data_IF_203691355974
#
_entry.id   IF_203691355974
#
_cell.length_a   1.000
_cell.length_b   1.000
_cell.length_c   1.000
_cell.angle_alpha   90.00
_cell.angle_beta   90.00
_cell.angle_gamma   90.00
#
_symmetry.space_group_name_H-M   'P 1'
#
loop_
_entity.id
_entity.type
_entity.pdbx_description
1 polymer ?
#
# COMPACT_ATOMS: atom_id res chain seq x y z
N UNK A 1 -35.00 2.50 -87.18
CA UNK A 1 -33.37 2.99 -86.60
C UNK A 1 -33.81 3.33 -85.10
N UNK A 2 -33.62 2.45 -84.17
CA UNK A 2 -33.73 2.80 -83.25
C UNK A 2 -32.11 2.34 -81.97
N UNK A 3 -31.72 3.56 -81.70
CA UNK A 3 -30.40 2.82 -80.89
C UNK A 3 -30.62 1.90 -79.71
N UNK A 4 -29.48 1.44 -79.87
CA UNK A 4 -29.23 0.56 -78.32
C UNK A 4 -28.44 1.17 -77.50
N UNK A 5 -28.65 1.79 -76.69
CA UNK A 5 -27.29 2.38 -75.61
C UNK A 5 -26.40 0.76 -75.02
N UNK A 6 -25.27 0.94 -75.07
CA UNK A 6 -24.60 0.19 -74.38
C UNK A 6 -23.85 0.71 -72.61
N UNK A 7 -24.69 0.55 -71.49
CA UNK A 7 -23.60 0.58 -70.44
C UNK A 7 -22.56 0.29 -70.26
N UNK A 8 -21.52 0.38 -70.19
CA UNK A 8 -20.34 0.54 -69.59
C UNK A 8 -20.54 0.58 -67.88
N UNK A 9 -20.47 -0.49 -66.92
CA UNK A 9 -20.17 -0.51 -65.78
C UNK A 9 -18.78 0.03 -65.56
N UNK A 10 -18.48 1.03 -64.56
CA UNK A 10 -17.25 0.79 -63.80
C UNK A 10 -16.82 0.33 -62.67
N UNK A 11 -16.64 -0.55 -62.33
CA UNK A 11 -16.28 -1.07 -60.80
C UNK A 11 -14.85 -0.17 -60.47
N UNK A 12 -15.65 0.77 -59.35
CA UNK A 12 -14.26 1.20 -58.61
C UNK A 12 -13.88 0.13 -57.17
N UNK A 13 -13.01 -0.23 -57.61
CA UNK A 13 -12.38 -0.98 -56.47
C UNK A 13 -11.49 -0.32 -55.20
N UNK A 14 -11.84 -0.22 -54.25
CA UNK A 14 -11.72 0.49 -53.07
C UNK A 14 -10.44 -0.36 -52.18
N UNK A 15 -9.48 -0.04 -52.34
CA UNK A 15 -8.38 -1.27 -51.83
C UNK A 15 -8.06 -0.47 -50.79
N UNK A 16 -8.84 -1.58 -49.83
CA UNK A 16 -8.23 -1.12 -48.28
C UNK A 16 -7.14 -1.87 -47.35
N UNK A 17 -5.78 -0.62 -47.64
CA UNK A 17 -4.93 -0.57 -47.07
C UNK A 17 -5.09 -0.88 -45.98
N UNK A 18 -4.92 -2.59 -45.34
CA UNK A 18 -4.96 -2.80 -43.71
C UNK A 18 -3.27 -2.48 -43.35
N UNK A 19 -3.41 -0.99 -42.71
CA UNK A 19 -2.36 -1.12 -41.88
C UNK A 19 -2.42 -1.89 -40.75
N UNK A 20 -1.83 -2.75 -40.36
CA UNK A 20 -1.27 -3.61 -39.12
C UNK A 20 -0.78 -2.32 -38.58
N UNK A 21 -1.28 -1.54 -37.86
CA UNK A 21 -0.83 -1.01 -36.07
C UNK A 21 -0.15 -2.05 -35.44
N UNK A 22 1.15 -2.37 -35.50
CA UNK A 22 1.96 -2.93 -34.59
C UNK A 22 1.32 -1.85 -33.35
N UNK A 23 0.81 -2.99 -32.36
CA UNK A 23 0.36 -2.54 -31.11
C UNK A 23 1.93 -1.92 -30.52
N UNK A 24 2.48 -1.15 -30.43
CA UNK A 24 4.02 -1.12 -29.10
C UNK A 24 3.72 -1.73 -27.90
N UNK A 25 3.95 -2.68 -27.63
CA UNK A 25 3.81 -3.80 -26.57
C UNK A 25 4.83 -2.88 -25.54
N UNK A 26 4.69 -1.93 -24.74
CA UNK A 26 5.13 -1.13 -23.31
C UNK A 26 5.45 -2.35 -22.45
N UNK A 27 6.74 -2.24 -22.22
CA UNK A 27 7.29 -3.25 -21.53
C UNK A 27 6.34 -3.38 -20.02
N UNK A 28 5.72 -4.36 -19.92
CA UNK A 28 5.26 -5.06 -18.27
C UNK A 28 5.70 -5.38 -17.38
N UNK A 29 5.38 -5.00 -16.40
CA UNK A 29 6.09 -6.28 -14.66
C UNK A 29 4.85 -6.34 -14.29
N UNK A 30 5.50 -7.83 -13.58
CA UNK A 30 4.48 -8.65 -13.09
C UNK A 30 5.07 -7.84 -11.64
N UNK A 31 4.00 -7.75 -10.86
CA UNK A 31 4.08 -7.06 -9.32
C UNK A 31 3.39 -8.26 -8.60
N UNK A 32 4.32 -9.23 -7.76
CA UNK A 32 3.68 -10.33 -7.08
C UNK A 32 3.70 -9.51 -5.61
N UNK A 33 2.19 -9.44 -5.20
CA UNK A 33 1.97 -8.52 -3.99
C UNK A 33 1.67 -9.52 -2.81
N UNK A 34 1.78 -10.07 -1.58
CA UNK A 34 1.95 -10.78 -0.49
C UNK A 34 1.52 -9.29 0.53
N UNK A 35 0.34 -9.89 1.09
CA UNK A 35 -0.95 -8.88 2.22
C UNK A 35 -0.38 -10.21 3.69
N UNK A 36 0.15 -9.58 4.58
CA UNK A 36 0.42 -10.02 5.72
C UNK A 36 -0.04 -9.51 7.42
N UNK A 37 0.37 -9.70 8.33
CA UNK A 37 -0.11 -9.20 9.47
C UNK A 37 0.68 -9.67 10.40
N UNK A 38 1.78 -9.46 11.24
CA UNK A 38 2.13 -9.79 12.16
C UNK A 38 2.91 -11.26 11.52
N UNK A 39 3.29 -11.24 10.38
CA UNK A 39 4.07 -12.36 9.53
C UNK A 39 2.70 -13.71 9.48
N UNK A 40 1.78 -13.33 9.48
CA UNK A 40 0.47 -14.15 8.84
C UNK A 40 -0.57 -13.60 7.71
N UNK A 41 -0.42 -14.60 6.58
CA UNK A 41 -1.10 -14.45 5.78
C UNK A 41 -2.55 -13.97 5.99
N UNK A 42 -2.92 -12.86 5.08
CA UNK A 42 -4.24 -12.69 5.16
C UNK A 42 -5.24 -12.48 3.80
N UNK A 43 -5.72 -13.48 4.12
CA UNK A 43 -6.60 -14.53 3.01
C UNK A 43 -7.65 -14.08 2.72
N UNK A 44 -8.36 -13.83 1.54
CA UNK A 44 -9.36 -13.03 0.70
C UNK A 44 -9.26 -11.65 0.59
N UNK A 45 -8.04 -10.91 1.11
CA UNK A 45 -8.47 -9.47 1.56
C UNK A 45 -8.01 -8.91 -0.31
N UNK A 46 -9.29 -7.92 -0.16
CA UNK A 46 -9.62 -7.46 -1.60
C UNK A 46 -8.13 -6.35 -1.66
N UNK A 47 -7.29 -6.26 -2.85
CA UNK A 47 -6.39 -5.37 -3.13
C UNK A 47 -6.70 -4.73 -4.36
N UNK A 48 -6.00 -3.23 -4.20
CA UNK A 48 -6.20 -2.68 -5.56
C UNK A 48 -4.66 -2.34 -5.88
N UNK A 49 -4.54 -2.11 -7.28
CA UNK A 49 -3.24 -1.59 -7.72
C UNK A 49 -3.82 -0.05 -8.34
N UNK A 50 -3.03 0.94 -7.61
CA UNK A 50 -3.61 2.20 -8.02
C UNK A 50 -2.23 2.71 -8.44
N UNK A 51 -2.63 3.65 -9.60
CA UNK A 51 -1.53 4.68 -10.40
C UNK A 51 -1.89 5.81 -9.69
N UNK A 52 -1.04 6.33 -8.89
CA UNK A 52 -0.55 7.76 -8.20
C UNK A 52 0.17 8.46 -9.38
N UNK A 53 -0.43 9.92 -9.93
CA UNK A 53 0.38 10.86 -10.65
C UNK A 53 -0.08 12.26 -10.16
N UNK A 54 1.14 13.28 -10.12
CA UNK A 54 0.86 14.40 -9.81
C UNK A 54 -0.15 15.08 -10.71
N UNK A 55 -1.21 15.70 -10.11
CA UNK A 55 -1.98 16.70 -10.52
C UNK A 55 -3.17 15.84 -11.46
N UNK A 56 -3.05 14.60 -11.42
CA UNK A 56 -4.36 13.99 -11.95
C UNK A 56 -5.05 12.89 -10.71
N UNK A 57 -6.08 12.77 -10.76
CA UNK A 57 -6.83 11.82 -9.90
C UNK A 57 -6.06 10.63 -10.41
N UNK A 58 -6.02 9.57 -8.99
CA UNK A 58 -5.73 8.21 -8.97
C UNK A 58 -6.23 7.16 -9.38
N UNK A 59 -5.71 6.49 -10.17
CA UNK A 59 -6.57 5.73 -11.58
C UNK A 59 -5.95 4.11 -11.03
N UNK A 60 -7.48 3.79 -10.56
CA UNK A 60 -7.08 1.94 -9.92
C UNK A 60 -6.95 1.68 -11.45
N UNK A 61 -5.81 0.61 -11.48
CA UNK A 61 -5.46 -0.02 -12.51
C UNK A 61 -5.97 -1.53 -12.77
N UNK A 62 -6.19 -2.25 -11.21
CA UNK A 62 -6.88 -3.60 -11.47
C UNK A 62 -7.36 -3.78 -9.90
N UNK A 63 -7.94 -4.90 -9.72
CA UNK A 63 -8.33 -5.22 -8.04
C UNK A 63 -8.67 -6.67 -8.25
N UNK A 64 -8.13 -7.39 -7.54
CA UNK A 64 -8.44 -8.78 -7.07
C UNK A 64 -7.91 -9.18 -5.26
N UNK A 65 -8.18 -10.39 -5.38
CA UNK A 65 -8.40 -10.66 -4.11
C UNK A 65 -7.08 -11.64 -3.83
N UNK A 66 -6.43 -11.74 -2.81
CA UNK A 66 -5.75 -12.84 -2.35
C UNK A 66 -5.93 -14.39 -2.12
N UNK A 67 -5.15 -15.15 -2.73
CA UNK A 67 -5.32 -16.07 -1.90
C UNK A 67 -5.45 -16.76 -0.86
N UNK A 68 -4.91 -18.20 -0.42
CA UNK A 68 -4.81 -18.73 1.20
C UNK A 68 -3.64 -18.27 1.79
N UNK A 69 -2.51 -18.11 0.88
CA UNK A 69 -1.08 -17.59 1.34
C UNK A 69 -1.03 -16.00 1.24
N UNK A 70 -2.22 -15.12 1.02
CA UNK A 70 -2.12 -13.80 1.06
C UNK A 70 -1.35 -13.23 -0.07
N UNK A 71 -1.76 -14.08 -1.10
CA UNK A 71 -0.65 -13.47 -2.19
C UNK A 71 -1.77 -13.34 -3.77
N UNK A 72 -1.17 -12.58 -4.51
CA UNK A 72 -1.98 -11.94 -6.04
C UNK A 72 -0.93 -11.64 -6.47
N UNK A 73 -1.31 -11.43 -7.87
CA UNK A 73 -0.19 -10.79 -8.87
C UNK A 73 -1.01 -9.88 -9.61
N UNK A 74 -0.46 -8.94 -10.27
CA UNK A 74 -0.84 -7.57 -10.89
C UNK A 74 0.52 -7.47 -11.83
N UNK A 75 -0.16 -7.34 -13.19
CA UNK A 75 0.68 -6.97 -14.43
C UNK A 75 0.18 -5.51 -15.05
N UNK A 76 1.04 -4.69 -15.07
CA UNK A 76 1.26 -3.39 -15.41
C UNK A 76 2.43 -3.18 -16.06
N UNK A 77 2.16 -2.02 -16.98
CA UNK A 77 3.49 -1.40 -17.87
C UNK A 77 4.41 -0.50 -16.73
N UNK A 78 5.60 -0.64 -16.86
CA UNK A 78 6.96 0.44 -15.95
C UNK A 78 6.16 1.69 -16.57
N UNK A 79 5.77 2.24 -14.97
CA UNK A 79 5.68 3.44 -14.70
C UNK A 79 6.89 4.35 -15.03
N UNK A 80 6.81 5.41 -16.05
CA UNK A 80 7.85 6.53 -16.29
C UNK A 80 7.89 7.74 -15.32
N UNK A 81 6.29 7.96 -14.98
CA UNK A 81 5.72 9.33 -14.39
C UNK A 81 4.72 9.03 -13.07
N UNK A 82 5.39 9.34 -12.06
CA UNK A 82 4.54 8.66 -10.65
C UNK A 82 4.62 7.67 -9.78
N UNK A 83 4.02 6.79 -9.34
CA UNK A 83 3.97 5.55 -8.72
C UNK A 83 2.91 4.71 -8.82
N UNK A 84 3.05 3.67 -8.43
CA UNK A 84 2.05 2.52 -8.02
C UNK A 84 2.13 2.15 -6.72
N UNK A 85 0.86 2.26 -6.02
CA UNK A 85 0.91 2.05 -4.72
C UNK A 85 -0.57 0.62 -4.74
N UNK A 86 -0.18 0.26 -3.78
CA UNK A 86 -1.03 -0.66 -3.34
C UNK A 86 -1.62 -0.23 -2.17
N UNK A 87 -3.09 -1.05 -2.12
CA UNK A 87 -3.91 -0.95 -1.01
C UNK A 87 -5.14 -1.67 -0.64
N UNK A 88 -4.69 -3.01 0.32
CA UNK A 88 -5.54 -3.78 0.82
C UNK A 88 -6.53 -3.62 1.56
N UNK A 89 -8.14 -4.63 1.76
CA UNK A 89 -8.49 -4.10 2.88
C UNK A 89 -9.16 -5.79 2.90
N UNK A 90 -9.43 -5.57 4.56
CA UNK A 90 -10.27 -6.73 4.76
C UNK A 90 -9.42 -8.00 4.96
N UNK A 91 -10.72 -9.24 4.73
CA UNK A 91 -9.57 -10.60 4.59
C UNK A 91 -10.01 -11.32 5.81
N UNK A 92 -8.75 -12.53 6.14
CA UNK A 92 -8.60 -13.39 6.96
C UNK A 92 -7.92 -13.93 7.52
N UNK A 93 -7.57 -13.96 8.76
CA UNK A 93 -6.62 -14.83 9.65
C UNK A 93 -7.00 -15.54 10.18
N UNK A 94 -6.46 -17.08 10.22
CA UNK A 94 -6.55 -18.17 10.28
C UNK A 94 -8.49 -18.75 10.49
N UNK A 95 -9.20 -18.08 9.61
CA UNK A 95 -10.45 -18.05 9.56
C UNK A 95 -11.02 -16.85 9.97
N UNK A 96 -10.58 -16.03 10.97
CA UNK A 96 -11.20 -15.03 11.28
C UNK A 96 -11.13 -13.51 10.77
N UNK A 97 -12.39 -13.35 10.59
CA UNK A 97 -12.69 -11.85 9.59
C UNK A 97 -11.92 -10.70 10.23
N UNK A 98 -11.21 -9.87 9.42
CA UNK A 98 -10.19 -8.80 9.98
C UNK A 98 -10.77 -7.87 9.12
N UNK A 99 -12.47 -7.02 9.15
CA UNK A 99 -12.74 -6.06 7.69
C UNK A 99 -12.40 -4.95 8.41
N UNK A 100 -11.33 -4.19 9.20
CA UNK A 100 -10.73 -2.77 9.53
C UNK A 100 -9.15 -2.84 9.12
N UNK A 101 -8.82 -4.39 9.27
CA UNK A 101 -7.28 -4.32 8.58
C UNK A 101 -7.09 -3.56 7.47
N UNK A 102 -6.71 -2.88 6.89
CA UNK A 102 -6.08 -2.01 5.85
C UNK A 102 -5.15 -2.37 5.56
N UNK A 103 -3.84 -2.25 4.75
CA UNK A 103 -2.17 -2.31 4.43
C UNK A 103 -2.64 -1.22 3.07
N UNK A 104 -1.20 -0.46 3.33
CA UNK A 104 -0.95 0.29 1.61
C UNK A 104 0.56 -0.03 1.69
N UNK A 105 1.34 -0.51 0.67
CA UNK A 105 2.27 -0.48 -0.19
C UNK A 105 3.01 0.76 -0.87
N UNK A 106 3.73 1.89 -0.97
CA UNK A 106 4.10 2.49 -2.32
C UNK A 106 4.87 1.96 -3.03
N UNK A 107 5.20 1.58 -4.13
CA UNK A 107 6.11 0.87 -5.10
C UNK A 107 6.41 2.03 -6.46
N UNK A 108 7.60 2.94 -5.99
CA UNK A 108 8.30 3.85 -7.09
C UNK A 108 9.03 2.86 -7.66
N UNK A 109 10.08 3.77 -9.20
CA UNK A 109 10.47 3.15 -10.16
C UNK A 109 11.52 2.50 -10.45
N UNK A 110 12.16 2.28 -8.56
CA UNK A 110 13.50 2.20 -8.26
C UNK A 110 13.26 1.17 -7.99
N UNK A 111 12.13 1.05 -6.87
CA UNK A 111 11.73 -0.42 -6.02
C UNK A 111 11.37 -1.37 -7.47
N UNK A 112 12.20 -2.11 -7.30
CA UNK A 112 11.68 -3.42 -8.84
C UNK A 112 11.73 -5.10 -7.72
N UNK A 113 10.49 -5.57 -7.63
CA UNK A 113 10.31 -6.91 -7.10
C UNK A 113 9.20 -7.30 -6.28
N UNK A 114 9.29 -8.47 -5.60
CA UNK A 114 7.58 -8.64 -4.98
C UNK A 114 7.31 -7.52 -4.13
N UNK A 115 5.88 -7.85 -3.54
CA UNK A 115 5.64 -6.30 -2.69
C UNK A 115 4.98 -6.90 -1.28
N UNK A 116 5.77 -6.91 -0.43
CA UNK A 116 4.99 -6.94 0.87
C UNK A 116 3.96 -6.29 0.83
N UNK A 117 2.90 -6.09 1.80
CA UNK A 117 1.88 -5.38 2.65
C UNK A 117 1.32 -5.47 3.64
N UNK A 118 2.20 -5.16 4.74
CA UNK A 118 1.96 -5.34 6.42
C UNK A 118 2.50 -4.01 7.10
N UNK A 119 2.20 -3.90 8.54
CA UNK A 119 2.02 -2.78 9.12
C UNK A 119 3.34 -2.23 8.83
N UNK A 120 4.57 -2.36 8.49
CA UNK A 120 5.55 -2.13 8.86
C UNK A 120 5.63 -0.83 6.89
N UNK A 121 5.11 -1.52 6.41
CA UNK A 121 5.56 -0.89 4.79
C UNK A 121 3.86 -0.04 4.94
N UNK A 122 2.74 -0.41 5.55
CA UNK A 122 1.74 0.86 5.39
C UNK A 122 2.19 1.80 5.99
N UNK A 123 3.31 2.03 7.39
CA UNK A 123 3.60 3.28 8.07
C UNK A 123 4.37 3.81 7.12
N UNK A 124 5.59 2.90 6.95
CA UNK A 124 6.33 4.14 5.58
C UNK A 124 5.95 4.57 4.56
N UNK A 125 4.66 3.39 4.20
CA UNK A 125 4.57 4.14 2.80
C UNK A 125 3.68 5.31 3.44
N UNK A 126 2.84 5.55 4.37
CA UNK A 126 1.77 6.24 4.74
C UNK A 126 2.07 7.99 5.28
N UNK A 127 3.61 7.74 6.05
CA UNK A 127 4.34 8.48 6.50
C UNK A 127 4.78 9.74 5.84
N UNK A 128 5.67 9.52 5.13
CA UNK A 128 6.22 10.51 3.93
C UNK A 128 5.08 10.65 3.12
N UNK A 129 4.27 10.55 2.87
CA UNK A 129 2.83 10.86 1.83
C UNK A 129 1.69 11.35 2.60
N UNK A 130 1.58 11.29 3.99
CA UNK A 130 0.73 11.40 4.64
C UNK A 130 -0.27 12.92 4.52
N UNK A 131 0.51 13.91 3.93
CA UNK A 131 -0.06 15.54 3.60
C UNK A 131 -0.97 15.27 2.22
N UNK A 132 -0.98 14.30 2.01
CA UNK A 132 -0.97 14.05 0.17
C UNK A 132 -2.66 12.99 0.22
N UNK A 133 -2.50 12.40 1.65
CA UNK A 133 -3.61 10.95 1.63
C UNK A 133 -4.84 11.74 1.93
N UNK A 134 -5.97 11.71 1.41
CA UNK A 134 -7.11 12.00 1.65
C UNK A 134 -8.46 11.25 1.13
N UNK A 135 -9.45 11.16 1.71
CA UNK A 135 -10.71 10.35 1.28
C UNK A 135 -9.77 9.16 0.60
N UNK A 136 -9.10 8.28 1.37
CA UNK A 136 -8.68 7.12 1.03
C UNK A 136 -7.69 6.92 -0.09
N UNK A 137 -7.37 8.06 -0.70
CA UNK A 137 -6.52 8.24 -1.92
C UNK A 137 -5.29 9.26 -2.09
N UNK A 138 -4.27 8.96 -2.46
CA UNK A 138 -2.73 10.40 -2.68
C UNK A 138 -4.01 11.51 -3.95
N UNK A 139 -3.53 12.91 -3.75
CA UNK A 139 -3.95 13.85 -4.04
C UNK A 139 -2.55 14.53 -4.08
N UNK A 140 -1.73 15.26 -4.93
CA UNK A 140 -1.10 16.31 -4.60
C UNK A 140 -0.38 17.25 -6.05
N UNK A 141 0.63 17.79 -5.22
CA UNK A 141 2.16 18.49 -6.05
C UNK A 141 2.92 17.67 -6.55
N UNK A 142 3.61 17.64 -8.20
CA UNK A 142 4.47 17.13 -8.55
C UNK A 142 5.70 16.69 -7.49
N UNK A 143 6.31 17.64 -6.85
CA UNK A 143 7.69 17.40 -6.13
C UNK A 143 7.00 17.09 -5.27
N UNK A 144 6.16 17.01 -4.40
CA UNK A 144 5.80 16.60 -2.89
C UNK A 144 5.25 14.85 -3.27
N UNK A 145 4.81 14.58 -4.05
CA UNK A 145 4.47 13.25 -4.71
C UNK A 145 5.88 12.11 -4.94
N UNK A 146 6.65 13.05 -5.53
CA UNK A 146 8.36 12.50 -6.09
C UNK A 146 8.82 12.28 -4.81
N UNK A 147 9.13 13.35 -4.11
CA UNK A 147 9.98 13.61 -2.76
C UNK A 147 9.66 12.28 -1.82
N UNK A 148 8.03 12.53 -1.15
CA UNK A 148 7.44 11.23 -0.69
C UNK A 148 7.66 10.29 -1.23
N UNK A 149 7.44 9.38 -2.00
CA UNK A 149 7.56 8.13 -2.75
C UNK A 149 8.96 7.48 -2.51
N UNK A 150 9.98 8.78 -3.05
CA UNK A 150 11.38 8.66 -2.89
C UNK A 150 12.00 8.23 -1.34
N UNK A 151 11.44 8.75 -0.40
CA UNK A 151 11.72 8.96 1.00
C UNK A 151 10.99 7.40 1.31
N UNK A 152 9.58 6.77 1.27
CA UNK A 152 8.97 5.77 1.81
C UNK A 152 10.68 4.78 1.81
N UNK A 153 11.31 4.38 0.92
CA UNK A 153 12.49 3.13 1.33
C UNK A 153 13.34 3.60 2.37
N UNK A 154 13.72 4.92 2.63
CA UNK A 154 14.36 5.15 4.13
C UNK A 154 13.28 4.59 5.14
N UNK A 155 11.95 4.20 5.51
CA UNK A 155 11.37 3.96 6.55
C UNK A 155 11.11 2.21 6.16
N UNK A 156 10.70 1.69 5.10
CA UNK A 156 10.29 0.80 4.50
C UNK A 156 10.78 0.07 3.09
N UNK A 157 11.74 -1.12 3.47
CA UNK A 157 11.84 -2.16 2.74
C UNK A 157 10.78 -3.06 1.95
N UNK A 158 9.64 -2.57 1.18
CA UNK A 158 8.79 -2.90 0.41
C UNK A 158 8.97 -4.28 0.17
N UNK A 159 9.93 -5.20 -0.59
CA UNK A 159 10.80 -5.85 -0.69
C UNK A 159 10.66 -6.98 0.05
N UNK A 160 10.65 -7.03 1.12
CA UNK A 160 11.17 -7.76 2.30
C UNK A 160 9.96 -7.55 3.61
N UNK A 161 9.50 -6.74 3.58
CA UNK A 161 7.91 -6.21 4.55
C UNK A 161 8.54 -5.78 5.41
N UNK A 162 10.16 -5.13 5.88
CA UNK A 162 10.94 -4.61 7.06
C UNK A 162 11.20 -3.38 6.95
N UNK A 163 12.40 -2.67 7.70
CA UNK A 163 12.42 -1.54 8.13
C UNK A 163 13.61 -1.18 6.70
N UNK A 164 13.32 0.07 6.41
CA UNK A 164 14.49 0.51 5.20
C UNK A 164 15.71 0.47 5.50
N UNK A 165 16.71 0.27 5.06
CA UNK A 165 17.87 0.06 5.15
C UNK A 165 18.54 1.58 5.87
N UNK A 166 17.63 2.30 5.64
CA UNK A 166 18.53 4.41 6.01
C UNK A 166 17.77 4.32 7.84
N UNK A 167 16.68 3.68 7.77
CA UNK A 167 16.02 3.71 9.55
C UNK A 167 17.12 3.11 10.34
N UNK A 168 18.11 1.88 9.98
CA UNK A 168 18.76 0.90 10.38
C UNK A 168 19.83 1.36 10.24
N UNK A 169 20.42 2.37 10.22
CA UNK A 169 21.85 2.94 9.81
C UNK A 169 22.04 3.85 11.35
N UNK A 170 23.15 2.84 11.77
CA UNK A 170 23.96 3.81 12.72
C UNK A 170 23.61 4.81 14.25
N UNK A 171 23.19 6.19 14.14
CA UNK A 171 23.18 6.82 14.74
C UNK A 171 21.37 7.05 14.39
N UNK A 172 20.76 6.63 13.29
CA UNK A 172 19.46 6.46 13.27
C UNK A 172 18.40 5.45 14.23
N UNK A 173 19.29 4.27 14.62
CA UNK A 173 19.14 3.37 15.29
C UNK A 173 19.13 3.71 16.97
N UNK A 174 20.36 3.84 16.90
CA UNK A 174 20.90 4.53 18.49
C UNK A 174 20.12 5.85 18.82
N UNK A 175 19.89 6.78 18.28
CA UNK A 175 19.92 8.72 18.34
C UNK A 175 18.52 8.69 17.85
N UNK A 176 17.36 8.32 17.48
CA UNK A 176 16.58 8.39 17.31
C UNK A 176 15.30 7.49 18.12
N UNK A 177 13.93 7.69 17.80
CA UNK A 177 12.89 6.81 18.64
C UNK A 177 12.49 6.66 17.26
N UNK A 178 12.65 6.84 15.81
CA UNK A 178 11.43 5.77 14.58
C UNK A 178 11.64 4.69 14.73
N UNK A 179 12.29 3.88 14.69
CA UNK A 179 12.16 2.54 15.09
C UNK A 179 11.04 1.89 15.99
N UNK A 180 11.14 2.88 17.44
CA UNK A 180 10.43 2.33 18.36
C UNK A 180 9.09 2.89 18.10
N UNK A 181 8.67 4.19 17.66
CA UNK A 181 7.63 4.63 17.76
C UNK A 181 6.68 3.95 16.22
N UNK A 182 7.39 3.41 15.44
CA UNK A 182 6.73 2.79 14.27
C UNK A 182 6.43 1.43 15.16
N UNK A 183 7.29 0.30 15.44
CA UNK A 183 7.05 -0.33 16.60
C UNK A 183 5.84 -0.33 17.14
N UNK A 184 5.81 0.81 17.70
CA UNK A 184 4.19 0.49 18.63
C UNK A 184 3.15 0.94 17.85
N UNK A 185 3.48 1.36 16.58
CA UNK A 185 2.14 1.52 15.97
C UNK A 185 1.63 0.43 15.13
N UNK A 186 3.09 -0.56 14.62
CA UNK A 186 2.68 -1.79 14.16
C UNK A 186 1.77 -3.11 14.83
N UNK A 187 2.26 -2.86 16.30
CA UNK A 187 1.95 -3.53 17.27
C UNK A 187 -0.08 -3.00 17.04
N UNK A 188 -0.21 -1.79 17.89
CA UNK A 188 -1.35 -0.97 17.26
C UNK A 188 -2.08 -1.59 16.27
N UNK A 189 -1.43 -1.57 15.21
CA UNK A 189 -2.52 -1.85 13.62
C UNK A 189 -2.71 -3.10 13.62
N UNK A 190 -1.37 -3.90 14.34
CA UNK A 190 -1.91 -5.80 13.59
C UNK A 190 -2.68 -5.83 15.08
N UNK A 191 -3.46 -5.18 16.16
CA UNK A 191 -4.61 -5.42 17.09
C UNK A 191 -5.82 -5.92 15.67
N UNK A 192 -5.90 -5.22 14.68
CA UNK A 192 -7.14 -4.84 13.53
C UNK A 192 -6.61 -6.53 12.95
N UNK A 193 -5.64 -6.72 12.41
CA UNK A 193 -4.94 -7.71 11.83
C UNK A 193 -4.45 -9.26 12.85
N UNK A 194 -3.57 -9.71 12.92
CA UNK A 194 -3.03 -10.89 13.78
C UNK A 194 -3.28 -10.96 14.66
N UNK A 195 -3.44 -9.73 15.50
CA UNK A 195 -3.41 -9.92 17.15
C UNK A 195 -4.70 -9.33 17.48
N UNK A 196 -5.75 -10.09 17.15
CA UNK A 196 -7.19 -9.81 16.74
C UNK A 196 -8.05 -9.38 18.38
N UNK A 197 -7.72 -8.34 18.42
CA UNK A 197 -8.73 -7.59 19.90
C UNK A 197 -9.57 -6.56 19.83
N UNK A 198 -10.06 -6.48 21.12
CA UNK A 198 -10.77 -5.34 21.40
C UNK A 198 -10.30 -4.09 21.42
N UNK A 199 -9.05 -3.73 21.23
CA UNK A 199 -7.78 -2.89 21.24
C UNK A 199 -7.64 -2.35 19.26
N UNK A 200 -8.31 -2.94 18.70
CA UNK A 200 -8.29 -2.69 17.10
C UNK A 200 -9.66 -1.50 16.97
N UNK A 201 -10.69 -1.74 17.93
CA UNK A 201 -12.05 -0.54 17.78
C UNK A 201 -11.40 0.98 18.49
N UNK A 202 -10.62 0.55 19.33
CA UNK A 202 -10.01 1.48 20.61
C UNK A 202 -9.15 2.57 19.57
N UNK A 203 -8.04 1.79 18.74
CA UNK A 203 -6.83 2.02 18.18
C UNK A 203 -7.82 2.99 16.85
N UNK A 204 -9.22 2.24 16.44
CA UNK A 204 -9.71 3.40 15.20
C UNK A 204 -10.41 4.49 15.58
N UNK A 205 -10.85 4.19 17.09
CA UNK A 205 -11.54 5.38 17.26
C UNK A 205 -11.27 6.27 18.24
N UNK A 206 -9.95 6.13 18.46
CA UNK A 206 -8.91 7.23 19.02
C UNK A 206 -8.57 8.01 17.68
N UNK A 207 -7.95 7.84 16.58
CA UNK A 207 -7.51 8.25 15.50
C UNK A 207 -8.77 8.71 14.38
N UNK A 208 -9.91 8.57 15.03
CA UNK A 208 -10.76 8.83 13.98
C UNK A 208 -11.17 8.19 12.04
N UNK A 209 -10.90 7.12 12.83
CA UNK A 209 -10.35 6.54 11.30
C UNK A 209 -11.19 5.27 11.61
N UNK A 210 -11.75 4.41 9.86
CA UNK A 210 -12.73 3.11 10.01
C UNK A 210 -11.39 1.83 9.73
N UNK A 211 -10.43 2.27 9.76
CA UNK A 211 -9.48 0.84 9.22
C UNK A 211 -7.91 1.52 9.40
N UNK A 212 -6.81 0.89 9.19
CA UNK A 212 -5.69 0.98 9.65
C UNK A 212 -5.18 2.18 9.15
N UNK A 213 -5.39 1.88 8.09
CA UNK A 213 -4.79 3.23 7.00
C UNK A 213 -5.03 4.64 6.97
N UNK A 214 -6.31 4.56 7.05
CA UNK A 214 -6.70 6.15 7.88
C UNK A 214 -6.14 6.48 8.88
N UNK A 215 -6.33 5.24 9.85
CA UNK A 215 -5.70 5.63 11.75
C UNK A 215 -4.14 6.19 11.41
N UNK A 216 -3.29 5.30 10.40
CA UNK A 216 -2.01 6.03 10.10
C UNK A 216 -2.15 7.05 9.62
N UNK A 217 -2.66 7.37 8.62
CA UNK A 217 -2.52 8.74 7.94
C UNK A 217 -2.92 10.29 8.84
N UNK A 218 -3.81 9.93 9.32
CA UNK A 218 -4.68 10.37 10.80
C UNK A 218 -3.41 10.90 11.94
N UNK A 219 -2.64 9.63 12.34
CA UNK A 219 -1.35 10.24 13.18
C UNK A 219 -0.35 10.65 12.31
N UNK A 220 -0.08 10.68 11.28
CA UNK A 220 1.20 10.77 10.42
C UNK A 220 0.83 12.38 9.40
N UNK A 221 -0.30 13.07 9.96
CA UNK A 221 -0.83 14.61 9.60
C UNK A 221 -0.75 14.93 10.65
N UNK A 222 -1.36 14.25 12.26
CA UNK A 222 -1.21 15.63 13.39
C UNK A 222 -0.75 14.35 14.34
N UNK A 223 0.89 14.23 14.64
CA UNK A 223 1.38 13.16 15.25
C UNK A 223 1.38 13.50 16.58
N UNK A 224 1.19 14.58 17.11
CA UNK A 224 0.97 15.20 18.56
C UNK A 224 -0.70 15.35 19.16
N UNK A 225 -1.45 14.93 18.06
CA UNK A 225 -2.90 14.68 18.63
C UNK A 225 -3.58 13.79 19.58
N UNK A 226 -3.24 12.49 19.51
CA UNK A 226 -3.01 12.03 20.56
C UNK A 226 -2.43 10.54 21.23
N UNK A 227 -0.97 10.96 21.21
CA UNK A 227 0.06 10.54 21.28
C UNK A 227 0.28 9.50 22.57
N UNK A 228 -0.71 10.70 23.70
CA UNK A 228 -0.42 9.70 24.88
C UNK A 228 -1.84 8.87 24.83
N UNK A 229 -2.58 9.08 24.25
CA UNK A 229 -3.90 7.80 24.27
C UNK A 229 -3.32 6.72 23.40
N UNK A 230 -2.63 6.97 22.09
CA UNK A 230 -2.11 5.71 21.52
C UNK A 230 -0.98 4.87 22.27
N UNK A 231 -0.29 5.46 23.32
CA UNK A 231 0.80 4.81 24.19
C UNK A 231 0.33 4.22 25.10
N UNK A 232 -0.40 4.87 25.98
CA UNK A 232 -1.79 3.77 26.84
C UNK A 232 -2.34 3.20 26.47
N UNK A 233 -2.95 3.29 25.09
CA UNK A 233 -3.07 1.73 24.63
C UNK A 233 -2.37 0.79 24.65
N UNK A 234 -1.46 0.65 23.90
CA UNK A 234 0.05 0.15 23.43
C UNK A 234 0.26 -0.92 24.66
N UNK A 235 0.36 0.33 26.15
CA UNK A 235 1.08 -0.45 26.99
C UNK A 235 -0.18 -1.29 27.87
N UNK A 236 -1.41 -0.55 27.87
CA UNK A 236 -2.87 -1.93 28.34
C UNK A 236 -2.98 -3.17 27.36
N UNK A 237 -2.74 -2.83 25.69
CA UNK A 237 -2.65 -4.17 25.06
C UNK A 237 -1.71 -5.30 24.78
N UNK A 238 -0.64 -4.70 25.22
CA UNK A 238 0.84 -5.13 25.18
C UNK A 238 1.57 -5.33 26.92
N UNK A 239 0.57 -5.38 27.68
CA UNK A 239 1.63 -5.46 28.71
C UNK A 239 2.72 -6.38 29.32
N UNK A 240 3.98 -5.84 29.63
CA UNK A 240 4.90 -6.51 29.93
C UNK A 240 4.58 -7.81 30.68
N UNK A 241 4.88 -8.96 30.65
CA UNK A 241 4.04 -9.91 31.61
C UNK A 241 5.11 -10.57 32.93
N UNK A 242 4.57 -10.56 34.33
CA UNK A 242 5.26 -10.69 35.63
C UNK A 242 6.27 -11.94 35.16
N UNK A 243 7.40 -11.66 35.35
CA UNK A 243 8.58 -12.46 35.64
C UNK A 243 9.04 -12.25 34.45
N UNK A 244 8.93 -11.75 33.29
CA UNK A 244 9.04 -11.51 31.67
C UNK A 244 9.82 -10.32 31.59
N UNK A 245 10.83 -10.03 30.71
CA UNK A 245 11.97 -8.89 30.01
C UNK A 245 11.10 -8.56 28.72
N UNK A 246 10.39 -8.98 28.34
CA UNK A 246 9.52 -8.59 26.98
C UNK A 246 8.38 -8.79 27.10
N UNK A 247 7.28 -8.14 26.37
CA UNK A 247 6.19 -7.68 26.10
C UNK A 247 5.70 -8.87 24.85
N UNK A 248 4.63 -9.25 25.08
CA UNK A 248 3.95 -10.81 24.03
C UNK A 248 3.41 -10.16 22.46
N UNK A 249 4.29 -9.23 21.75
CA UNK A 249 4.60 -8.75 20.41
C UNK A 249 5.54 -9.00 19.69
N UNK A 250 5.84 -8.93 18.50
CA UNK A 250 6.82 -9.31 17.49
C UNK A 250 7.31 -7.39 17.27
N UNK A 251 6.57 -6.78 17.32
CA UNK A 251 6.77 -5.18 16.98
C UNK A 251 7.24 -4.72 18.38
N UNK A 252 8.34 -4.77 18.91
CA UNK A 252 8.62 -4.55 20.41
C UNK A 252 9.99 -2.90 20.47
N UNK A 253 8.92 -1.75 21.04
CA UNK A 253 9.52 -0.88 21.08
C UNK A 253 11.00 -0.88 21.68
N UNK A 254 12.06 -0.27 21.97
CA UNK A 254 13.28 -0.56 22.23
C UNK A 254 13.59 0.47 23.16
N UNK A 255 12.99 1.53 23.22
CA UNK A 255 12.86 2.69 24.21
C UNK A 255 10.97 2.79 24.44
N UNK A 256 11.22 2.16 26.17
CA UNK A 256 9.94 2.52 26.40
C UNK A 256 10.72 2.67 28.69
#
# INVERSE_FOLDING_TARGET
MKKTVLLLAIANTCAIVAGSASAHNLPSNDYKVTVESDGQAVSGAQVQMIKAQSGLAPKIISTAKTNHEGKVIFSSEVIDNGFYYFKSIGGKIDGNEVPNYSTLAVSNNEQNGPVIMNEITTIGSVYPLAQFYKDGQFNGNANGFKIGSEQVQNLANINTGSFGDTVLNGANVTESQTIGRMNMMAALMSTCGANISSSCGQFLTINHADNTIDAIANIAVAPYAHAKQNSDLFFSTFPVPEGQARRSTDFLPYLT
#
